data_IF_237916824005
#
_entry.id   IF_237916824005
#
_cell.length_a   1.000
_cell.length_b   1.000
_cell.length_c   1.000
_cell.angle_alpha   90.00
_cell.angle_beta   90.00
_cell.angle_gamma   90.00
#
_symmetry.space_group_name_H-M   'P 1'
#
loop_
_entity.id
_entity.type
_entity.pdbx_description
1 polymer ?
#
# COMPACT_ATOMS: atom_id res chain seq x y z
N UNK A 1 -27.99 4.83 -15.88
CA UNK A 1 -27.78 6.01 -14.75
C UNK A 1 -26.44 5.38 -13.83
N UNK A 2 -25.90 6.45 -13.64
CA UNK A 2 -24.98 6.19 -13.12
C UNK A 2 -24.89 5.47 -12.17
N UNK A 3 -24.22 4.26 -11.46
CA UNK A 3 -24.69 3.45 -10.33
C UNK A 3 -23.59 3.89 -9.46
N UNK A 4 -22.94 5.22 -9.69
CA UNK A 4 -21.40 5.71 -8.71
C UNK A 4 -22.56 5.68 -7.74
N UNK A 5 -21.79 5.73 -6.08
CA UNK A 5 -22.21 5.26 -4.91
C UNK A 5 -21.50 5.63 -3.86
N UNK A 6 -21.50 7.07 -3.24
CA UNK A 6 -20.71 7.70 -2.50
C UNK A 6 -20.01 6.48 -1.67
N UNK A 7 -21.01 5.56 -0.99
CA UNK A 7 -20.34 4.40 -0.15
C UNK A 7 -19.61 3.62 -0.66
N UNK A 8 -19.45 3.38 -1.81
CA UNK A 8 -18.38 2.39 -2.20
C UNK A 8 -16.80 3.04 -2.35
N UNK A 9 -16.93 4.11 -2.26
CA UNK A 9 -15.70 5.31 -2.33
C UNK A 9 -15.16 4.76 -1.09
N UNK A 10 -16.04 5.07 0.12
CA UNK A 10 -15.65 5.34 1.50
C UNK A 10 -15.55 4.28 1.98
N UNK A 11 -15.60 2.73 1.37
CA UNK A 11 -15.57 1.41 1.61
C UNK A 11 -14.01 1.25 1.34
N UNK A 12 -12.78 0.54 2.00
CA UNK A 12 -11.89 0.04 1.71
C UNK A 12 -11.95 -0.96 0.84
N UNK A 13 -11.50 -1.16 -0.06
CA UNK A 13 -11.28 -1.86 -0.94
C UNK A 13 -10.72 -3.29 -0.45
N UNK A 14 -11.22 -4.23 -1.20
CA UNK A 14 -10.38 -5.46 -1.18
C UNK A 14 -8.81 -5.97 -1.37
N UNK A 15 -8.36 -5.05 -2.43
CA UNK A 15 -7.55 -4.89 -2.88
C UNK A 15 -6.40 -4.11 -2.36
N UNK A 16 -6.95 -2.93 -1.59
CA UNK A 16 -6.45 -1.41 -1.32
C UNK A 16 -5.61 -2.15 0.05
N UNK A 17 -4.10 -1.37 0.07
CA UNK A 17 -3.25 -2.07 1.33
C UNK A 17 -3.38 -1.01 2.67
N UNK A 18 -3.31 -1.98 3.43
CA UNK A 18 -3.62 -1.22 4.71
C UNK A 18 -2.21 -1.26 5.29
N UNK A 19 -1.38 -0.74 4.83
CA UNK A 19 -0.14 -0.54 5.86
C UNK A 19 0.25 -0.06 6.91
N UNK A 20 1.25 -0.31 7.56
CA UNK A 20 1.18 0.40 8.72
C UNK A 20 2.65 1.17 8.83
N UNK A 21 3.04 2.35 9.63
CA UNK A 21 4.41 2.70 9.93
C UNK A 21 5.22 1.87 10.05
N UNK A 22 5.95 1.65 9.89
CA UNK A 22 7.46 0.77 10.09
C UNK A 22 7.26 -0.71 9.07
N UNK A 23 6.18 -0.71 8.00
CA UNK A 23 5.77 -2.25 7.26
C UNK A 23 6.79 -1.97 6.52
N UNK A 24 7.42 -3.24 5.93
CA UNK A 24 8.58 -3.37 4.79
C UNK A 24 7.80 -3.77 3.40
N UNK A 25 8.40 -3.15 2.50
CA UNK A 25 7.38 -2.93 1.07
C UNK A 25 8.49 -3.08 0.06
N UNK A 26 8.16 -3.49 -1.25
CA UNK A 26 9.73 -3.39 -2.28
C UNK A 26 8.36 -2.33 -3.43
N UNK A 27 9.40 -2.24 -4.27
CA UNK A 27 8.86 -1.30 -5.24
C UNK A 27 7.83 -2.33 -6.40
N UNK A 28 6.62 -2.06 -6.51
CA UNK A 28 6.19 -3.06 -7.96
C UNK A 28 6.20 -2.67 -8.64
N UNK A 29 6.94 -1.35 -9.17
CA UNK A 29 7.45 -0.98 -10.43
C UNK A 29 7.94 -0.29 -10.32
N UNK A 30 8.79 0.49 -11.49
CA UNK A 30 9.57 0.96 -11.52
C UNK A 30 9.17 2.95 -11.21
N UNK A 31 9.43 3.22 -10.09
CA UNK A 31 9.20 5.10 -9.92
C UNK A 31 10.74 5.94 -9.83
N UNK A 32 9.89 7.07 -9.36
CA UNK A 32 11.28 7.83 -9.73
C UNK A 32 12.38 7.78 -8.87
N UNK A 33 13.50 7.51 -9.51
CA UNK A 33 14.85 7.47 -8.83
C UNK A 33 14.76 5.79 -7.92
N UNK A 34 13.94 5.12 -8.37
CA UNK A 34 13.56 3.45 -7.76
C UNK A 34 13.54 2.25 -8.32
N UNK A 35 14.13 1.78 -8.65
CA UNK A 35 13.93 0.56 -9.56
C UNK A 35 12.74 -0.40 -9.33
N UNK A 36 11.99 -0.92 -10.15
CA UNK A 36 11.84 -1.64 -9.18
C UNK A 36 12.05 -3.20 -8.40
N UNK A 37 11.39 -3.59 -7.81
CA UNK A 37 12.15 -4.91 -6.68
C UNK A 37 12.97 -3.85 -5.33
N UNK A 38 13.08 -2.76 -5.45
CA UNK A 38 14.12 -2.09 -4.25
C UNK A 38 12.96 -2.35 -2.89
N UNK A 39 13.84 -2.50 -2.14
CA UNK A 39 13.17 -2.54 -0.30
C UNK A 39 13.01 -1.27 -0.24
N UNK A 40 11.96 -1.06 0.99
CA UNK A 40 11.78 0.08 0.94
C UNK A 40 11.16 0.12 2.78
N UNK A 41 10.78 1.02 3.21
CA UNK A 41 10.05 0.76 4.81
C UNK A 41 9.27 2.04 4.93
N UNK A 42 7.90 1.75 5.11
CA UNK A 42 6.57 2.90 5.06
C UNK A 42 6.98 3.40 6.60
N UNK A 43 7.13 4.98 6.09
CA UNK A 43 7.13 6.07 6.93
C UNK A 43 6.51 7.05 7.96
N UNK A 44 5.23 7.15 6.56
CA UNK A 44 4.07 7.84 7.33
C UNK A 44 3.04 7.21 6.49
N UNK A 45 1.92 7.03 7.06
CA UNK A 45 0.66 6.50 6.42
C UNK A 45 -1.37 7.63 6.88
N UNK A 46 -1.15 7.70 5.83
CA UNK A 46 -2.11 8.66 5.71
C UNK A 46 -3.30 9.18 4.75
N UNK A 47 -4.59 9.13 5.21
CA UNK A 47 -5.72 9.47 3.90
C UNK A 47 -7.00 9.40 4.56
N UNK A 48 -8.08 9.20 3.59
CA UNK A 48 -9.53 8.79 4.88
C UNK A 48 -10.21 7.53 3.92
N UNK A 49 -10.24 8.11 2.80
CA UNK A 49 -11.16 6.99 1.71
C UNK A 49 -10.07 5.99 0.68
N UNK A 50 -9.01 6.62 0.78
CA UNK A 50 -7.87 6.20 0.30
C UNK A 50 -6.65 6.67 1.07
N UNK A 51 -5.53 5.13 1.26
CA UNK A 51 -4.26 5.54 2.24
C UNK A 51 -3.47 5.85 1.42
N UNK A 52 -2.24 6.72 1.26
CA UNK A 52 -1.19 7.03 0.94
C UNK A 52 -0.21 6.59 2.03
N UNK A 53 1.11 6.37 1.22
CA UNK A 53 1.85 5.84 1.90
C UNK A 53 3.14 6.84 1.36
N UNK A 54 3.75 6.87 2.44
CA UNK A 54 5.59 7.71 2.38
C UNK A 54 6.12 6.62 2.35
N UNK A 55 7.34 6.32 1.53
CA UNK A 55 8.06 5.32 1.86
C UNK A 55 9.63 5.61 1.71
N UNK A 56 10.40 5.57 2.57
CA UNK A 56 12.40 5.70 2.47
C UNK A 56 12.40 3.87 2.19
N UNK A 57 13.06 4.37 0.82
CA UNK A 57 13.61 3.51 -0.05
C UNK A 57 15.03 2.70 0.54
N UNK A 58 15.39 1.65 0.38
CA UNK A 58 16.77 1.40 0.81
C UNK A 58 17.96 2.17 0.17
N UNK A 59 17.21 2.66 -1.03
CA UNK A 59 18.61 3.38 -1.89
C UNK A 59 18.59 4.76 -1.39
N UNK A 60 18.21 4.92 -0.76
CA UNK A 60 18.36 6.19 0.22
C UNK A 60 16.64 7.42 -0.53
N UNK A 61 16.08 6.72 -1.70
CA UNK A 61 15.04 7.71 -2.22
C UNK A 61 13.80 7.55 -1.59
N UNK A 62 13.10 8.89 -1.13
CA UNK A 62 11.89 8.77 -0.32
C UNK A 62 11.01 9.76 -1.10
N UNK A 63 9.62 8.96 -1.24
CA UNK A 63 8.87 8.75 -2.11
C UNK A 63 6.97 9.23 -1.35
N UNK A 64 6.89 10.36 -2.07
CA UNK A 64 5.28 10.80 -1.05
C UNK A 64 4.27 9.78 -1.71
N UNK A 65 3.27 9.37 -1.41
CA UNK A 65 1.95 9.74 -1.75
C UNK A 65 1.91 8.28 -2.82
N UNK A 66 2.55 6.81 -2.52
CA UNK A 66 2.22 5.91 -2.90
C UNK A 66 1.16 4.82 -2.59
N UNK A 67 0.99 3.82 -2.80
CA UNK A 67 -0.77 3.36 -3.08
C UNK A 67 -0.24 1.38 -3.38
N UNK A 68 -1.24 1.02 -3.60
CA UNK A 68 -1.18 -0.42 -3.62
C UNK A 68 -0.67 -0.51 -5.46
N UNK A 69 -0.74 0.26 -6.14
CA UNK A 69 -0.17 0.42 -7.54
C UNK A 69 0.82 0.26 -8.00
N UNK A 70 2.21 0.57 -6.60
CA UNK A 70 3.44 1.22 -6.63
C UNK A 70 4.43 0.01 -5.51
N UNK A 71 3.43 -0.87 -4.35
CA UNK A 71 4.24 -0.92 -3.41
C UNK A 71 3.76 -2.46 -3.34
N UNK A 72 4.36 -3.13 -2.78
CA UNK A 72 3.96 -4.82 -2.68
C UNK A 72 4.79 -4.80 -1.12
N UNK A 73 3.90 -5.22 0.04
CA UNK A 73 4.09 -5.34 1.21
C UNK A 73 4.85 -7.02 0.95
N UNK A 74 5.81 -6.99 2.20
CA UNK A 74 6.64 -8.05 2.39
C UNK A 74 6.51 -8.37 3.80
N UNK A 75 7.38 -9.75 4.28
CA UNK A 75 7.57 -9.81 5.76
C UNK A 75 6.02 -10.28 6.38
N UNK A 76 6.34 -8.79 7.53
CA UNK A 76 5.18 -9.15 8.51
C UNK A 76 4.32 -9.15 7.88
N UNK A 77 4.02 -7.85 7.36
CA UNK A 77 3.01 -6.64 6.51
C UNK A 77 2.20 -8.14 5.55
N UNK A 78 3.26 -8.56 4.16
CA UNK A 78 2.26 -9.62 3.78
C UNK A 78 1.99 -10.42 4.83
N UNK A 79 2.39 -11.06 5.91
CA UNK A 79 1.39 -12.31 6.47
C UNK A 79 0.46 -11.62 7.02
N UNK A 80 0.21 -10.36 7.34
CA UNK A 80 -1.07 -9.31 8.13
C UNK A 80 -1.92 -9.64 7.16
N UNK A 81 -1.51 -9.51 5.99
CA UNK A 81 -2.58 -9.15 4.99
C UNK A 81 -3.34 -10.19 4.06
N UNK A 82 -2.45 -11.00 3.93
CA UNK A 82 -2.90 -12.51 3.32
C UNK A 82 -3.56 -12.93 4.35
N UNK A 83 -3.23 -12.62 6.09
CA UNK A 83 -4.61 -13.04 6.69
C UNK A 83 -5.63 -12.23 6.74
N UNK A 84 -5.88 -11.37 6.35
CA UNK A 84 -7.32 -10.35 6.16
C UNK A 84 -8.20 -10.97 5.52
N UNK A 85 -7.50 -10.95 4.36
CA UNK A 85 -8.03 -11.17 3.06
C UNK A 85 -8.63 -12.68 3.21
N UNK A 86 -7.74 -13.90 3.67
CA UNK A 86 -8.48 -15.23 3.88
C UNK A 86 -10.23 -15.14 4.90
N UNK A 87 -9.58 -13.89 5.43
CA UNK A 87 -10.56 -14.11 7.00
C UNK A 87 -11.74 -13.27 6.27
N UNK A 88 -11.59 -12.02 5.33
CA UNK A 88 -12.52 -11.25 4.54
C UNK A 88 -13.55 -12.41 3.30
N UNK A 89 -12.86 -13.63 2.62
CA UNK A 89 -13.60 -14.41 2.68
C UNK A 89 -14.05 -15.63 3.09
N UNK A 90 -14.16 -15.55 4.17
CA UNK A 90 -14.84 -16.74 4.42
C UNK A 90 -16.58 -16.02 5.10
#
# INVERSE_FOLDING_TARGET
MTTWKPHSLARPHPDQLDLRRGDKVVAKVELLGVPEGTPGKVILANGFNWMRYRVRFKNGAELPDLDERHLVPTGRAARRLAKRGRAATT
#
